data_IF_703457994288
#
_entry.id   IF_703457994288
#
_cell.length_a   1.000
_cell.length_b   1.000
_cell.length_c   1.000
_cell.angle_alpha   90.00
_cell.angle_beta   90.00
_cell.angle_gamma   90.00
#
_symmetry.space_group_name_H-M   'P 1'
#
loop_
_entity.id
_entity.type
_entity.pdbx_description
1 polymer ?
#
# COMPACT_ATOMS: atom_id res chain seq x y z
N UNK A 1 3.83 13.46 -16.22
CA UNK A 1 2.95 13.01 -15.82
C UNK A 1 2.05 13.42 -14.51
N UNK A 2 0.74 13.67 -14.39
CA UNK A 2 -0.25 14.12 -13.61
C UNK A 2 -0.13 13.86 -12.01
N UNK A 3 0.99 14.50 -11.25
CA UNK A 3 0.58 13.84 -9.54
C UNK A 3 -0.43 14.51 -8.99
N UNK A 4 -1.35 15.67 -9.52
CA UNK A 4 -2.63 16.22 -8.52
C UNK A 4 -3.54 14.78 -9.28
N UNK A 5 -3.90 14.50 -10.35
CA UNK A 5 -4.34 13.36 -10.91
C UNK A 5 -4.28 12.41 -9.45
N UNK A 6 -2.89 11.32 -10.02
CA UNK A 6 -2.88 10.57 -9.12
C UNK A 6 -3.31 10.71 -7.86
N UNK A 7 -2.76 11.98 -6.92
CA UNK A 7 -2.77 11.99 -5.81
C UNK A 7 -4.53 12.19 -5.07
N UNK A 8 -5.35 12.97 -6.10
CA UNK A 8 -6.80 12.94 -5.90
C UNK A 8 -7.38 11.90 -6.09
N UNK A 9 -7.24 10.75 -7.34
CA UNK A 9 -7.40 9.86 -7.70
C UNK A 9 -7.62 8.87 -6.50
N UNK A 10 -6.44 8.77 -5.54
CA UNK A 10 -5.89 8.29 -4.55
C UNK A 10 -6.52 8.42 -3.81
N UNK A 11 -6.99 9.60 -2.89
CA UNK A 11 -7.87 9.97 -2.34
C UNK A 11 -9.17 10.07 -2.54
N UNK A 12 -10.01 10.12 -3.50
CA UNK A 12 -11.51 9.24 -4.06
C UNK A 12 -10.89 7.88 -3.82
N UNK A 13 -10.49 6.88 -4.21
CA UNK A 13 -10.26 5.74 -4.19
C UNK A 13 -10.12 5.02 -2.17
N UNK A 14 -9.30 5.66 -1.91
CA UNK A 14 -9.46 5.68 -0.06
C UNK A 14 -10.38 5.87 0.10
N UNK A 15 -11.26 7.01 0.01
CA UNK A 15 -12.28 6.96 0.66
C UNK A 15 -13.71 6.22 0.12
N UNK A 16 -13.42 5.21 -0.75
CA UNK A 16 -14.08 4.44 -1.23
C UNK A 16 -13.90 3.03 -0.77
N UNK A 17 -12.64 2.85 -0.36
CA UNK A 17 -12.35 1.66 0.15
C UNK A 17 -12.86 1.32 1.71
N UNK A 18 -12.59 2.69 2.78
CA UNK A 18 -12.87 3.44 3.83
C UNK A 18 -14.78 3.30 3.84
N UNK A 19 -15.64 3.53 2.68
CA UNK A 19 -17.13 3.07 2.59
C UNK A 19 -17.06 2.08 2.49
N UNK A 20 -16.23 1.12 1.77
CA UNK A 20 -16.89 -0.11 1.71
C UNK A 20 -16.75 -1.17 2.38
N UNK A 21 -15.50 -1.03 3.66
CA UNK A 21 -14.97 -1.72 5.01
C UNK A 21 -16.11 -0.71 5.57
N UNK A 22 -16.92 0.24 5.35
CA UNK A 22 -18.33 0.25 6.50
C UNK A 22 -19.15 -0.46 6.14
N UNK A 23 -19.42 -0.69 4.97
CA UNK A 23 -21.01 -1.64 4.20
C UNK A 23 -20.52 -3.07 4.48
N UNK A 24 -19.17 -3.48 4.65
CA UNK A 24 -19.50 -4.64 4.74
C UNK A 24 -18.91 -5.11 6.55
N UNK A 25 -19.07 -4.62 7.28
CA UNK A 25 -18.96 -4.68 9.09
C UNK A 25 -17.85 -4.37 9.57
N UNK A 26 -17.08 -4.67 8.86
CA UNK A 26 -15.46 -4.38 8.81
C UNK A 26 -14.80 -3.19 9.96
N UNK A 27 -15.47 -2.13 10.11
CA UNK A 27 -15.33 -0.87 10.58
C UNK A 27 -16.53 -0.16 10.60
N UNK A 28 -16.89 0.71 11.82
CA UNK A 28 -17.77 1.61 11.86
C UNK A 28 -17.45 2.78 11.41
N UNK A 29 -18.25 3.64 10.53
CA UNK A 29 -18.05 5.22 10.22
C UNK A 29 -18.84 5.88 10.50
N UNK A 30 -18.77 6.91 11.49
CA UNK A 30 -19.52 7.41 11.76
C UNK A 30 -19.05 9.11 12.56
N UNK A 31 -19.88 10.20 13.16
CA UNK A 31 -19.84 10.71 13.76
C UNK A 31 -18.99 10.93 15.15
N UNK A 32 -18.98 9.77 15.72
CA UNK A 32 -17.52 8.86 16.99
C UNK A 32 -16.55 8.77 16.71
N UNK A 33 -16.03 8.72 15.35
CA UNK A 33 -15.00 8.99 14.90
C UNK A 33 -14.53 10.25 14.58
N UNK A 34 -15.17 11.01 13.77
CA UNK A 34 -14.68 12.34 13.82
C UNK A 34 -14.34 13.04 15.17
N UNK A 35 -15.43 12.81 16.38
CA UNK A 35 -15.17 13.30 17.67
C UNK A 35 -13.72 12.77 17.91
N UNK A 36 -13.94 11.16 18.20
CA UNK A 36 -12.55 10.81 18.51
C UNK A 36 -11.22 11.61 17.63
N UNK A 37 -11.13 11.59 16.72
CA UNK A 37 -10.19 12.24 16.33
C UNK A 37 -9.96 14.12 16.65
N UNK A 38 -11.00 14.32 16.37
CA UNK A 38 -11.15 16.14 17.06
C UNK A 38 -10.42 15.55 19.13
N UNK A 39 -11.02 15.09 19.76
CA UNK A 39 -10.52 14.91 21.24
C UNK A 39 -9.38 13.88 21.44
N UNK A 40 -8.96 13.32 20.82
CA UNK A 40 -7.94 12.54 21.04
C UNK A 40 -7.28 11.90 19.47
N UNK A 41 -6.86 13.00 19.02
CA UNK A 41 -5.71 12.77 17.77
C UNK A 41 -4.71 11.56 18.11
N UNK A 42 -4.20 11.82 19.71
CA UNK A 42 -2.68 10.92 18.91
C UNK A 42 -3.01 9.51 20.05
N UNK A 43 -4.06 9.56 20.23
CA UNK A 43 -4.95 8.00 20.79
C UNK A 43 -5.57 7.08 20.15
N UNK A 44 -5.79 7.24 19.30
CA UNK A 44 -6.97 6.48 17.79
C UNK A 44 -7.53 5.20 18.37
N UNK A 45 -9.06 4.41 18.49
CA UNK A 45 -9.06 3.46 18.66
C UNK A 45 -8.60 2.47 17.71
N UNK A 46 -9.19 1.19 17.66
CA UNK A 46 -8.77 0.28 16.50
C UNK A 46 -9.54 0.44 15.41
N UNK A 47 -10.98 1.35 15.27
CA UNK A 47 -11.74 1.75 14.27
C UNK A 47 -10.54 2.57 13.25
N UNK A 48 -10.47 3.78 13.88
CA UNK A 48 -9.82 5.00 13.70
C UNK A 48 -8.29 4.79 12.91
N UNK A 49 -7.75 3.77 13.38
CA UNK A 49 -6.57 3.21 13.03
C UNK A 49 -6.77 2.53 11.86
N UNK A 50 -7.59 1.36 11.68
CA UNK A 50 -8.10 0.78 10.44
C UNK A 50 -8.44 1.75 9.50
N UNK A 51 -9.36 2.37 9.54
CA UNK A 51 -9.71 3.89 8.65
C UNK A 51 -8.85 4.56 7.91
N UNK A 52 -8.22 4.95 8.71
CA UNK A 52 -6.36 5.63 8.48
C UNK A 52 -5.52 4.48 7.58
N UNK A 53 -5.93 3.61 8.20
CA UNK A 53 -4.22 2.63 7.57
C UNK A 53 -4.79 2.36 6.02
N UNK A 54 -6.49 1.99 5.95
CA UNK A 54 -7.10 1.82 4.48
C UNK A 54 -7.11 2.98 3.66
N UNK A 55 -6.50 4.36 4.45
CA UNK A 55 -7.01 5.46 3.33
C UNK A 55 -5.20 5.52 3.31
N UNK A 56 -4.25 5.25 3.98
CA UNK A 56 -3.22 6.11 3.79
C UNK A 56 -2.64 4.45 3.07
N UNK A 57 -2.54 3.21 2.73
CA UNK A 57 -2.85 2.50 1.93
C UNK A 57 -3.18 2.48 0.45
N UNK A 58 -4.18 2.50 0.39
CA UNK A 58 -4.74 3.29 -0.81
C UNK A 58 -3.91 4.15 -1.57
N UNK A 59 -4.31 5.28 -0.93
CA UNK A 59 -3.06 6.46 -1.25
C UNK A 59 -1.81 6.12 -1.84
N UNK A 60 -1.05 5.45 -0.63
CA UNK A 60 0.11 5.14 -0.97
C UNK A 60 0.19 4.33 -2.59
N UNK A 61 -0.52 3.23 -1.95
CA UNK A 61 -0.77 2.34 -3.70
C UNK A 61 -0.86 2.92 -4.74
N UNK A 62 -1.80 4.02 -4.92
CA UNK A 62 -1.90 5.20 -6.07
C UNK A 62 -0.71 5.84 -6.71
N UNK A 63 0.10 5.94 -5.79
CA UNK A 63 1.53 7.08 -5.92
C UNK A 63 2.85 6.15 -6.11
N UNK A 64 2.43 4.65 -5.39
CA UNK A 64 3.73 4.07 -5.66
C UNK A 64 3.84 3.59 -6.62
N UNK A 65 3.42 3.45 -8.13
CA UNK A 65 4.24 3.45 -9.65
C UNK A 65 4.85 4.54 -9.66
N UNK A 66 4.79 5.96 -8.99
CA UNK A 66 5.29 7.11 -9.33
C UNK A 66 6.54 6.84 -8.95
N UNK A 67 7.01 5.98 -8.03
CA UNK A 67 8.31 6.17 -7.70
C UNK A 67 9.15 5.34 -8.27
N UNK A 68 9.14 4.81 -9.82
CA UNK A 68 10.09 4.62 -10.45
C UNK A 68 10.76 5.27 -11.24
N UNK A 69 9.90 6.30 -11.47
CA UNK A 69 10.29 7.73 -12.39
C UNK A 69 10.32 9.19 -11.79
N UNK A 70 11.34 10.48 -11.96
CA UNK A 70 11.36 11.46 -11.46
C UNK A 70 9.92 12.20 -11.01
N UNK A 71 9.56 12.33 -9.66
CA UNK A 71 8.36 12.67 -9.35
C UNK A 71 8.47 13.26 -8.19
N UNK A 72 7.63 14.15 -7.60
CA UNK A 72 6.72 14.85 -6.45
C UNK A 72 6.89 14.17 -5.46
N UNK A 73 6.21 12.35 -5.60
CA UNK A 73 6.03 11.50 -5.18
C UNK A 73 7.17 10.82 -4.44
N UNK A 74 8.34 10.54 -5.73
CA UNK A 74 9.11 9.78 -5.33
C UNK A 74 10.37 10.58 -4.45
N UNK A 75 10.11 11.88 -4.69
CA UNK A 75 11.48 12.96 -4.08
C UNK A 75 10.46 12.73 -2.02
N UNK A 76 9.17 13.06 -2.31
CA UNK A 76 9.11 12.85 -0.70
C UNK A 76 9.14 11.61 -0.52
N UNK A 77 8.74 10.47 -0.60
CA UNK A 77 9.09 8.97 -0.18
C UNK A 77 10.01 8.54 0.20
N UNK A 78 11.28 9.14 -0.69
CA UNK A 78 12.60 8.58 -0.22
C UNK A 78 13.12 9.95 1.12
N UNK A 79 12.92 11.24 1.36
CA UNK A 79 13.13 11.94 2.42
C UNK A 79 12.41 11.72 3.55
N UNK A 80 11.21 10.28 3.43
CA UNK A 80 10.45 9.94 4.23
C UNK A 80 11.28 8.90 5.06
N UNK A 81 11.51 7.98 3.85
CA UNK A 81 12.25 6.51 4.06
C UNK A 81 13.86 6.88 4.47
N UNK A 82 14.49 7.74 4.41
CA UNK A 82 15.44 8.15 5.12
C UNK A 82 15.53 8.54 6.63
N UNK A 83 14.81 9.83 6.72
CA UNK A 83 14.45 9.73 8.28
C UNK A 83 13.73 8.60 8.95
N UNK A 84 12.59 7.60 8.29
CA UNK A 84 12.58 6.65 8.84
C UNK A 84 13.52 5.62 9.39
N UNK A 85 14.53 5.71 8.13
CA UNK A 85 15.92 4.64 8.52
C UNK A 85 17.19 5.42 9.33
N UNK A 86 16.73 6.73 9.67
CA UNK A 86 17.54 6.81 10.60
C UNK A 86 16.94 6.94 12.41
N UNK A 87 15.60 7.15 12.15
CA UNK A 87 14.85 6.07 13.44
C UNK A 87 15.22 5.24 13.88
N UNK A 88 15.20 4.35 12.90
CA UNK A 88 15.52 2.78 13.22
C UNK A 88 16.80 2.62 13.45
N UNK A 89 17.66 2.91 12.87
CA UNK A 89 18.77 2.76 13.11
C UNK A 89 19.23 3.53 15.10
N UNK A 90 19.03 4.15 15.03
CA UNK A 90 19.04 4.97 16.50
C UNK A 90 18.31 4.41 17.83
N UNK A 91 17.09 3.51 16.89
CA UNK A 91 16.31 2.92 17.81
C UNK A 91 16.89 1.49 18.18
N UNK A 92 18.27 1.01 18.05
CA UNK A 92 18.64 0.04 17.91
C UNK A 92 18.16 -1.41 16.55
N UNK A 93 17.37 -0.62 16.36
CA UNK A 93 15.90 -2.07 14.85
C UNK A 93 16.66 -1.93 13.79
N UNK A 94 18.02 -2.35 13.64
CA UNK A 94 18.58 -2.65 12.46
C UNK A 94 17.84 -3.75 11.37
N UNK A 95 17.44 -4.75 11.88
CA UNK A 95 16.61 -5.97 11.04
C UNK A 95 15.15 -5.09 10.00
N UNK A 96 14.74 -4.05 10.66
CA UNK A 96 13.59 -3.29 9.75
C UNK A 96 14.20 -2.20 9.08
N UNK A 97 15.43 -2.06 9.97
CA UNK A 97 16.20 -1.16 8.80
C UNK A 97 16.71 -2.04 7.08
N UNK A 98 17.29 -2.72 7.33
CA UNK A 98 17.93 -3.61 6.76
C UNK A 98 16.56 -3.80 5.37
N UNK A 99 15.44 -4.46 5.75
CA UNK A 99 14.09 -4.65 5.26
C UNK A 99 13.55 -3.98 4.54
N UNK A 100 13.78 -2.54 5.08
CA UNK A 100 12.78 -1.15 4.60
C UNK A 100 13.85 -0.71 3.83
N UNK A 101 15.59 -1.06 3.82
CA UNK A 101 16.28 -0.43 2.73
C UNK A 101 16.41 -1.19 1.58
N UNK A 102 16.26 -2.37 1.53
CA UNK A 102 15.73 -3.51 0.50
C UNK A 102 14.46 -2.85 -0.23
N UNK A 103 13.32 -2.43 0.56
CA UNK A 103 12.14 -2.38 -0.02
C UNK A 103 12.13 -1.43 -0.39
N UNK A 104 12.71 0.17 -0.34
CA UNK A 104 12.72 1.16 -0.96
C UNK A 104 13.34 1.32 -1.95
N UNK A 105 14.33 0.02 -2.51
CA UNK A 105 15.27 0.83 -3.67
C UNK A 105 13.84 -0.45 -4.71
N UNK A 106 13.06 -1.08 -4.27
CA UNK A 106 12.76 -1.76 -5.36
C UNK A 106 12.14 -1.60 -6.39
N UNK A 107 11.68 0.18 -6.83
CA UNK A 107 10.71 0.46 -7.36
C UNK A 107 11.76 1.31 -8.78
N UNK A 108 12.85 1.57 -8.21
CA UNK A 108 14.31 1.99 -9.22
C UNK A 108 14.89 1.03 -9.50
N UNK A 109 14.97 -0.13 -9.31
CA UNK A 109 15.99 -1.29 -9.97
C UNK A 109 15.13 -1.77 -11.40
N UNK A 110 14.12 -1.13 -12.30
CA UNK A 110 14.12 -1.24 -12.97
C UNK A 110 13.94 0.29 -13.86
N UNK A 111 14.73 0.47 -14.88
CA UNK A 111 14.24 1.68 -15.84
C UNK A 111 13.66 1.57 -16.62
N UNK A 112 12.59 3.05 -17.03
CA UNK A 112 11.74 2.78 -17.58
C UNK A 112 9.88 2.29 -17.53
N UNK A 113 9.03 2.32 -16.73
CA UNK A 113 8.05 2.15 -16.62
C UNK A 113 7.86 1.05 -16.21
N UNK A 114 8.24 0.56 -15.01
CA UNK A 114 8.93 -1.20 -14.49
C UNK A 114 7.85 -1.96 -14.61
N UNK A 115 8.42 -2.98 -13.55
CA UNK A 115 6.81 -4.10 -13.02
C UNK A 115 6.00 -2.74 -11.86
N UNK A 116 6.88 -1.61 -11.48
CA UNK A 116 5.42 -1.12 -10.44
C UNK A 116 4.32 -0.61 -11.53
N UNK A 117 4.36 -0.82 -12.98
CA UNK A 117 2.73 -0.39 -13.69
C UNK A 117 2.34 -1.82 -13.90
N UNK A 118 2.68 -2.87 -13.72
CA UNK A 118 2.32 -4.20 -14.46
C UNK A 118 0.85 -4.58 -13.48
N UNK A 119 -0.35 -4.79 -13.89
CA UNK A 119 -1.76 -5.34 -13.30
C UNK A 119 -1.62 -6.01 -12.11
N UNK A 120 -0.13 -7.15 -12.19
CA UNK A 120 -0.13 -8.25 -10.89
C UNK A 120 0.61 -7.41 -9.69
N UNK A 121 0.86 -6.49 -10.07
CA UNK A 121 2.21 -5.27 -8.93
C UNK A 121 1.18 -5.31 -7.76
N UNK A 122 -0.37 -4.95 -7.30
CA UNK A 122 -0.94 -5.09 -6.11
C UNK A 122 -0.57 -6.01 -5.61
N UNK A 123 -1.22 -7.07 -6.38
CA UNK A 123 -1.13 -8.74 -5.61
C UNK A 123 -0.25 -9.44 -5.53
N UNK A 124 0.89 -8.77 -6.14
CA UNK A 124 1.99 -9.55 -5.60
C UNK A 124 2.61 -8.69 -4.25
N UNK A 125 2.49 -7.68 -4.53
CA UNK A 125 3.27 -6.02 -3.18
C UNK A 125 2.29 -7.44 -1.64
N UNK A 126 0.86 -7.21 -2.31
CA UNK A 126 -0.33 -8.13 -1.07
C UNK A 126 0.70 -9.14 -0.66
N UNK A 127 0.75 -10.17 -1.53
CA UNK A 127 1.43 -11.67 -1.23
C UNK A 127 2.86 -11.23 -0.30
N UNK A 128 3.71 -10.25 -1.01
CA UNK A 128 4.70 -10.32 -0.38
C UNK A 128 4.44 -10.11 1.18
N UNK A 129 4.12 -8.58 1.47
CA UNK A 129 3.93 -8.35 2.95
C UNK A 129 3.06 -9.67 3.71
N UNK A 130 2.14 -9.98 3.31
CA UNK A 130 2.10 -11.66 4.06
C UNK A 130 2.62 -12.49 4.37
N UNK A 131 3.44 -13.06 3.03
CA UNK A 131 4.97 -13.89 3.32
C UNK A 131 5.84 -13.09 4.56
N UNK A 132 6.16 -11.91 4.37
CA UNK A 132 7.17 -11.19 5.57
C UNK A 132 6.58 -10.95 6.92
N UNK A 133 4.83 -11.01 6.58
CA UNK A 133 4.21 -11.38 8.22
C UNK A 133 4.04 -12.46 8.60
N UNK A 134 3.76 -13.40 7.85
CA UNK A 134 4.21 -14.76 8.39
C UNK A 134 5.27 -15.08 8.67
N UNK A 135 6.66 -14.86 7.87
CA UNK A 135 7.80 -15.04 8.27
C UNK A 135 8.03 -14.27 9.77
N UNK A 136 7.89 -13.00 10.29
CA UNK A 136 7.69 -12.42 11.55
C UNK A 136 6.99 -13.09 12.23
N UNK A 137 6.21 -13.45 12.59
CA UNK A 137 5.36 -14.20 13.28
C UNK A 137 5.44 -15.71 13.56
N UNK A 138 5.92 -16.66 12.52
CA UNK A 138 6.84 -17.77 12.48
C UNK A 138 7.68 -18.00 13.47
N UNK A 139 8.85 -16.98 13.39
CA UNK A 139 9.98 -16.44 14.41
C UNK A 139 9.68 -16.56 15.92
N UNK A 140 8.52 -15.98 15.98
CA UNK A 140 7.75 -16.11 17.31
C UNK A 140 6.86 -16.82 18.06
N UNK A 141 6.86 -17.58 17.47
CA UNK A 141 6.15 -19.24 17.57
C UNK A 141 6.90 -20.30 18.52
N UNK A 142 6.82 -20.49 19.95
CA UNK A 142 6.81 -21.89 20.41
C UNK A 142 6.97 -23.14 19.03
N UNK A 143 6.75 -23.36 18.31
CA UNK A 143 6.07 -24.82 17.87
C UNK A 143 5.29 -24.16 16.49
N UNK A 144 5.62 -24.86 15.79
CA UNK A 144 5.48 -24.44 14.24
C UNK A 144 6.17 -23.68 13.73
N UNK A 145 6.94 -23.80 12.35
CA UNK A 145 7.59 -22.95 11.65
C UNK A 145 6.68 -22.36 10.52
N UNK A 146 7.27 -21.75 9.29
CA UNK A 146 6.49 -20.91 8.44
C UNK A 146 5.93 -21.93 7.48
N UNK A 147 4.54 -21.36 7.17
CA UNK A 147 3.42 -22.18 6.67
C UNK A 147 2.63 -21.57 6.05
N UNK A 148 2.80 -21.81 4.71
CA UNK A 148 1.95 -20.94 3.59
C UNK A 148 0.74 -21.26 3.89
N UNK A 149 -0.68 -21.88 4.61
CA UNK A 149 -1.17 -21.85 4.93
C UNK A 149 -1.56 -20.87 5.87
N UNK A 150 -1.08 -20.04 6.60
CA UNK A 150 -1.06 -18.83 7.61
C UNK A 150 -0.83 -17.73 6.74
N UNK A 151 -0.23 -17.79 5.41
CA UNK A 151 -0.02 -16.57 4.81
C UNK A 151 -1.89 -16.61 4.01
N UNK A 152 -2.20 -17.62 3.75
CA UNK A 152 -3.59 -17.41 3.43
C UNK A 152 -4.50 -16.82 4.24
N UNK A 153 -4.44 -18.09 5.16
CA UNK A 153 -5.37 -16.68 6.39
C UNK A 153 -4.95 -15.62 6.84
N UNK A 154 -3.84 -14.59 6.85
CA UNK A 154 -3.49 -13.52 6.77
C UNK A 154 -3.73 -12.97 5.73
N UNK A 155 -3.88 -13.14 4.57
CA UNK A 155 -4.76 -12.69 3.10
C UNK A 155 -6.15 -12.66 3.30
N UNK A 156 -6.67 -13.57 4.15
CA UNK A 156 -8.16 -13.61 4.10
C UNK A 156 -8.67 -12.64 5.18
N UNK A 157 -7.81 -12.74 6.47
CA UNK A 157 -7.97 -12.00 7.74
C UNK A 157 -8.00 -10.73 7.43
N UNK A 158 -6.73 -9.93 6.25
CA UNK A 158 -6.89 -8.87 5.93
C UNK A 158 -7.30 -8.73 4.45
N UNK A 159 -7.85 -9.26 4.09
CA UNK A 159 -8.60 -8.74 2.71
C UNK A 159 -8.87 -7.50 1.99
N UNK A 160 -9.75 -6.65 3.44
CA UNK A 160 -10.04 -5.23 3.24
C UNK A 160 -8.60 -4.63 2.80
N UNK A 161 -7.30 -4.62 3.52
CA UNK A 161 -5.89 -3.87 3.10
C UNK A 161 -5.69 -4.23 1.74
N UNK A 162 -5.99 -5.76 1.03
CA UNK A 162 -5.84 -6.19 -0.42
C UNK A 162 -6.56 -5.54 -1.14
N UNK A 163 -7.77 -5.36 -0.85
CA UNK A 163 -8.34 -4.53 -1.93
C UNK A 163 -8.37 -3.17 -1.69
N UNK A 164 -7.19 -1.63 -0.65
CA UNK A 164 -6.97 -1.04 -0.11
C UNK A 164 -5.86 -0.69 -1.46
N UNK A 165 -5.14 -2.23 -1.15
CA UNK A 165 -3.23 -2.27 -2.03
C UNK A 165 -4.24 -2.19 -3.64
N UNK A 166 -4.87 -3.20 -4.05
CA UNK A 166 -5.38 -3.24 -5.50
C UNK A 166 -6.28 -2.07 -6.13
N UNK A 167 -6.95 -1.25 -5.33
CA UNK A 167 -7.75 -0.49 -5.44
C UNK A 167 -7.29 1.17 -5.87
N UNK A 168 -5.69 1.59 -4.68
CA UNK A 168 -4.95 2.54 -4.88
C UNK A 168 -4.16 2.14 -6.12
N UNK A 169 -3.82 1.11 -6.26
CA UNK A 169 -2.69 0.83 -8.02
C UNK A 169 -3.50 0.80 -8.93
N UNK A 170 -4.85 0.23 -8.90
CA UNK A 170 -5.57 -0.02 -10.25
C UNK A 170 -6.33 1.84 -10.98
N UNK A 171 -6.48 2.73 -9.73
CA UNK A 171 -6.33 3.65 -9.72
C UNK A 171 -5.45 4.53 -10.75
N UNK A 172 -4.61 4.29 -10.07
CA UNK A 172 -2.92 4.50 -10.69
C UNK A 172 -3.45 4.46 -11.95
N UNK A 173 -3.00 3.17 -12.32
CA UNK A 173 -3.00 2.76 -13.99
C UNK A 173 -4.22 3.75 -14.54
N UNK A 174 -5.24 3.33 -14.06
CA UNK A 174 -6.46 3.52 -14.79
C UNK A 174 -6.52 5.63 -15.03
N UNK A 175 -5.88 6.37 -14.16
CA UNK A 175 -5.62 7.42 -14.70
C UNK A 175 -4.27 7.55 -15.55
N UNK A 176 -3.20 6.80 -15.64
CA UNK A 176 -2.23 7.18 -16.46
C UNK A 176 -2.52 6.16 -17.72
N UNK A 177 -3.45 5.41 -17.63
CA UNK A 177 -3.76 5.07 -19.20
C UNK A 177 -4.39 6.44 -20.33
N UNK A 178 -3.23 6.66 -21.51
CA UNK A 178 -3.53 7.59 -22.61
C UNK A 178 -4.62 6.75 -23.57
N UNK A 179 -4.85 5.83 -23.27
CA UNK A 179 -6.01 5.58 -24.44
C UNK A 179 -6.99 4.76 -23.76
N UNK A 180 -8.32 5.29 -23.73
CA UNK A 180 -9.43 4.18 -23.07
C UNK A 180 -9.71 2.63 -24.18
N UNK A 181 -8.89 2.07 -25.10
CA UNK A 181 -9.46 0.73 -25.37
C UNK A 181 -9.85 0.09 -24.32
N UNK A 182 -10.64 -0.58 -23.43
CA UNK A 182 -11.02 -1.92 -22.58
C UNK A 182 -10.41 -3.12 -22.60
N UNK A 183 -10.12 -3.59 -24.15
CA UNK A 183 -9.48 -4.62 -24.64
C UNK A 183 -8.00 -4.48 -24.13
N UNK A 184 -7.25 -3.28 -24.78
CA UNK A 184 -5.81 -3.01 -24.37
C UNK A 184 -5.87 -2.93 -22.85
N UNK A 185 -6.61 -2.82 -21.85
CA UNK A 185 -6.65 -2.60 -20.61
C UNK A 185 -6.26 -4.22 -19.88
N UNK A 186 -6.72 -5.05 -20.98
CA UNK A 186 -6.38 -6.76 -20.53
C UNK A 186 -4.96 -7.32 -20.94
N UNK A 187 -4.12 -6.61 -22.15
CA UNK A 187 -2.97 -6.64 -22.50
C UNK A 187 -1.91 -6.13 -21.53
N UNK A 188 -1.33 -7.18 -21.21
CA UNK A 188 0.41 -6.53 -21.12
C UNK A 188 1.29 -6.40 -22.38
N UNK A 189 1.06 -5.32 -22.97
CA UNK A 189 1.12 -5.15 -24.37
C UNK A 189 2.77 -4.51 -23.65
N UNK A 190 3.61 -4.96 -23.83
CA UNK A 190 5.40 -4.40 -24.04
C UNK A 190 5.73 -2.86 -25.32
N UNK A 191 4.71 -2.58 -25.81
CA UNK A 191 4.90 -1.77 -26.89
C UNK A 191 4.08 -0.70 -26.53
N UNK A 192 3.72 -0.32 -25.16
CA UNK A 192 2.96 1.18 -24.73
C UNK A 192 4.83 1.66 -24.22
N UNK A 193 5.45 1.74 -25.23
CA UNK A 193 6.43 3.05 -25.05
C UNK A 193 5.85 4.52 -25.48
#
# INVERSE_FOLDING_TARGET
MNHTGHVVGGMIAGGAVCFLASTTGDVELGWGILNEMAESPLSPNQNTMTLFGLFTTTLFMALFPDLDVQSVSQRWFFRIVFVLMAIMHFSGRQDLFVIVAFCAILPVLHQHRGWTHWKITPWAIALFLAVVQEYFLAQQRSYGGFAWGNVFELLERYWIFVVACVAGHYMHLFLDARSMRWLKFISNDANHH
#
